data_IF_490457613429
#
_entry.id   IF_490457613429
#
_cell.length_a   1.000
_cell.length_b   1.000
_cell.length_c   1.000
_cell.angle_alpha   90.00
_cell.angle_beta   90.00
_cell.angle_gamma   90.00
#
_symmetry.space_group_name_H-M   'P 1'
#
loop_
_entity.id
_entity.type
_entity.pdbx_description
1 polymer ?
#
# COMPACT_ATOMS: atom_id res chain seq x y z
N UNK A 1 4.74 56.93 6.79
CA UNK A 1 4.31 55.85 5.89
C UNK A 1 4.23 54.53 6.96
N UNK A 2 3.12 54.35 7.05
CA UNK A 2 3.00 53.28 8.33
C UNK A 2 2.91 51.82 7.59
N UNK A 3 3.67 50.64 8.09
CA UNK A 3 3.24 49.73 7.19
C UNK A 3 2.09 48.96 6.57
N UNK A 4 1.51 48.63 5.97
CA UNK A 4 0.41 47.94 5.84
C UNK A 4 0.71 46.36 6.30
N UNK A 5 -0.23 45.89 6.89
CA UNK A 5 -0.29 44.38 7.49
C UNK A 5 -1.13 43.71 6.51
N UNK A 6 -0.65 42.70 5.50
CA UNK A 6 -1.48 41.82 4.86
C UNK A 6 -1.91 40.46 5.89
N UNK A 7 -3.03 40.96 5.55
CA UNK A 7 -3.83 39.73 6.51
C UNK A 7 -3.65 38.90 5.15
N UNK A 8 -3.34 37.96 6.30
CA UNK A 8 -3.37 35.99 5.76
C UNK A 8 -4.90 36.12 5.69
N UNK A 9 -5.36 35.06 4.69
CA UNK A 9 -7.02 35.18 4.24
C UNK A 9 -7.26 33.79 5.42
N UNK A 10 -8.43 34.25 6.39
CA UNK A 10 -9.10 33.51 7.42
C UNK A 10 -9.59 32.16 6.62
N UNK A 11 -8.42 30.87 6.30
CA UNK A 11 -9.58 29.76 5.94
C UNK A 11 -10.78 29.27 6.93
N UNK A 12 -11.75 29.60 6.36
CA UNK A 12 -13.57 29.12 7.05
C UNK A 12 -13.19 27.70 7.36
N UNK A 13 -13.71 27.26 9.15
CA UNK A 13 -13.68 26.18 9.26
C UNK A 13 -14.39 25.21 8.86
N UNK A 14 -13.89 23.58 7.86
CA UNK A 14 -15.03 23.27 7.49
C UNK A 14 -15.97 22.65 8.39
N UNK A 15 -17.00 22.67 8.07
CA UNK A 15 -18.67 22.41 9.39
C UNK A 15 -18.97 20.74 8.77
N UNK A 16 -19.59 19.96 9.33
CA UNK A 16 -20.36 18.77 8.68
C UNK A 16 -21.03 19.07 8.24
N UNK A 17 -21.82 20.57 7.89
CA UNK A 17 -23.06 20.71 6.80
C UNK A 17 -22.15 21.02 5.07
N UNK A 18 -20.82 20.82 5.37
CA UNK A 18 -20.60 21.22 3.92
C UNK A 18 -19.96 19.53 3.49
N UNK A 19 -19.88 19.54 1.85
CA UNK A 19 -19.49 18.32 1.21
C UNK A 19 -18.19 17.29 1.69
N UNK A 20 -17.24 17.89 2.44
CA UNK A 20 -16.15 17.48 3.05
C UNK A 20 -16.55 16.71 4.58
N UNK A 21 -17.19 17.52 4.85
CA UNK A 21 -18.35 17.08 6.65
C UNK A 21 -18.80 16.07 6.66
N UNK A 22 -20.26 16.14 5.76
CA UNK A 22 -20.84 15.17 5.17
C UNK A 22 -20.47 14.01 4.54
N UNK A 23 -19.23 14.16 4.06
CA UNK A 23 -18.53 12.90 3.88
C UNK A 23 -18.10 11.85 4.94
N UNK A 24 -17.67 12.15 6.54
CA UNK A 24 -17.49 11.82 7.62
C UNK A 24 -18.46 11.54 8.07
N UNK A 25 -19.56 12.00 8.58
CA UNK A 25 -20.96 11.70 8.72
C UNK A 25 -21.42 10.43 7.85
N UNK A 26 -21.34 10.69 7.08
CA UNK A 26 -21.99 9.41 5.72
C UNK A 26 -21.04 8.17 6.06
N UNK A 27 -20.16 8.15 6.51
CA UNK A 27 -18.95 6.82 7.06
C UNK A 27 -19.63 6.27 8.11
N UNK A 28 -19.56 7.32 9.19
CA UNK A 28 -19.80 6.93 10.86
C UNK A 28 -21.53 6.67 10.28
N UNK A 29 -22.41 6.94 9.70
CA UNK A 29 -23.92 6.54 9.58
C UNK A 29 -24.04 5.67 9.30
N UNK A 30 -23.23 5.15 8.12
CA UNK A 30 -23.16 3.92 7.72
C UNK A 30 -22.76 2.49 8.30
N UNK A 31 -21.84 3.14 9.37
CA UNK A 31 -21.04 1.85 9.78
C UNK A 31 -22.27 1.76 11.25
N UNK A 32 -22.73 2.59 11.45
CA UNK A 32 -24.23 2.14 12.81
C UNK A 32 -25.36 1.61 12.50
N UNK A 33 -25.90 2.34 11.36
CA UNK A 33 -26.86 1.32 10.46
C UNK A 33 -26.40 -0.16 10.44
N UNK A 34 -25.26 -0.62 9.67
CA UNK A 34 -25.01 -1.54 9.64
C UNK A 34 -24.79 -2.63 10.70
N UNK A 35 -24.78 -1.97 11.96
CA UNK A 35 -24.14 -2.64 12.78
C UNK A 35 -25.75 -3.18 13.82
N UNK A 36 -26.82 -3.07 12.91
CA UNK A 36 -28.31 -3.93 13.48
C UNK A 36 -28.30 -3.57 15.03
N UNK A 37 -28.27 -2.56 15.62
CA UNK A 37 -28.25 -2.03 17.40
C UNK A 37 -29.88 -2.38 17.27
N UNK A 38 -30.34 -2.88 18.67
CA UNK A 38 -31.52 -2.63 19.29
C UNK A 38 -31.22 -1.38 19.75
N UNK A 39 -32.91 -0.86 20.26
CA UNK A 39 -32.80 0.35 20.95
C UNK A 39 -31.68 0.36 22.94
N UNK A 40 -31.63 -0.78 23.05
CA UNK A 40 -30.71 -0.88 24.20
C UNK A 40 -29.14 -0.37 24.11
N UNK A 41 -28.82 -1.62 22.56
CA UNK A 41 -27.40 -1.18 22.44
C UNK A 41 -26.45 0.02 21.96
N UNK A 42 -27.99 0.21 21.02
CA UNK A 42 -27.77 1.85 20.40
C UNK A 42 -27.64 3.03 21.98
N UNK A 43 -28.24 2.91 22.79
CA UNK A 43 -28.29 3.51 24.24
C UNK A 43 -26.88 3.20 25.07
N UNK A 44 -26.25 1.84 24.96
CA UNK A 44 -25.05 1.55 25.67
C UNK A 44 -24.02 1.58 24.55
N UNK A 45 -23.65 2.14 23.32
CA UNK A 45 -22.90 2.37 22.50
C UNK A 45 -22.81 4.46 22.14
N UNK A 46 -23.67 4.53 22.62
CA UNK A 46 -23.79 6.33 22.84
C UNK A 46 -23.24 7.02 23.92
N UNK A 47 -23.56 6.15 25.24
CA UNK A 47 -23.03 6.50 26.20
C UNK A 47 -21.87 5.45 26.30
N UNK A 48 -21.44 5.09 25.83
CA UNK A 48 -19.91 4.92 26.35
C UNK A 48 -18.62 5.91 26.81
N UNK A 49 -18.75 5.66 27.44
CA UNK A 49 -17.16 6.28 28.37
C UNK A 49 -16.02 6.71 27.81
N UNK A 50 -16.12 7.44 27.10
CA UNK A 50 -14.72 8.22 26.42
C UNK A 50 -14.87 8.12 24.94
N UNK A 51 -16.73 7.65 24.44
CA UNK A 51 -16.54 8.01 23.14
C UNK A 51 -16.30 9.10 22.24
N UNK A 52 -16.75 10.25 22.62
CA UNK A 52 -16.23 11.57 22.44
C UNK A 52 -14.85 11.68 22.34
N UNK A 53 -14.21 10.73 23.42
CA UNK A 53 -12.60 11.38 22.93
C UNK A 53 -12.08 10.53 22.14
N UNK A 54 -12.78 9.25 21.94
CA UNK A 54 -12.01 8.48 20.77
C UNK A 54 -12.26 9.16 19.87
N UNK A 55 -13.66 9.57 19.39
CA UNK A 55 -13.75 10.49 17.93
C UNK A 55 -13.09 11.74 18.00
N UNK A 56 -12.55 12.72 19.28
CA UNK A 56 -11.59 13.56 19.02
C UNK A 56 -10.36 13.36 18.51
N UNK A 57 -9.78 12.03 19.54
CA UNK A 57 -8.92 11.48 19.13
C UNK A 57 -8.88 11.46 17.24
N UNK A 58 -9.71 10.26 17.09
CA UNK A 58 -9.33 10.26 15.49
C UNK A 58 -9.00 11.64 15.01
N UNK A 59 -10.09 12.42 14.64
CA UNK A 59 -10.38 13.86 14.45
C UNK A 59 -8.97 14.77 14.45
N UNK A 60 -8.39 14.46 15.54
CA UNK A 60 -7.31 15.04 16.12
C UNK A 60 -5.45 14.42 15.22
N UNK A 61 -5.19 12.84 15.77
CA UNK A 61 -4.65 11.93 14.81
C UNK A 61 -4.73 12.38 13.27
N UNK A 62 -6.08 12.53 13.00
CA UNK A 62 -6.04 12.74 10.95
C UNK A 62 -6.16 13.76 10.62
N UNK A 63 -6.07 15.36 11.33
CA UNK A 63 -6.57 16.74 11.25
C UNK A 63 -4.99 17.12 10.92
N UNK A 64 -3.40 16.44 11.27
CA UNK A 64 -2.33 16.69 11.34
C UNK A 64 -1.58 15.87 10.36
N UNK A 65 -0.98 15.90 9.51
CA UNK A 65 0.16 14.91 9.09
C UNK A 65 1.49 15.23 10.16
N UNK A 66 1.53 14.83 11.49
CA UNK A 66 2.51 14.86 12.32
C UNK A 66 2.03 13.80 13.11
N UNK A 67 0.98 12.77 13.02
CA UNK A 67 0.51 10.93 13.40
C UNK A 67 2.08 10.43 12.82
N UNK A 68 2.31 10.06 14.08
CA UNK A 68 3.18 9.21 14.63
C UNK A 68 5.22 9.85 13.63
N UNK A 69 4.97 10.82 14.09
CA UNK A 69 5.68 11.92 13.44
C UNK A 69 7.50 11.66 14.19
N UNK A 70 7.40 10.76 15.47
CA UNK A 70 8.48 10.39 15.71
C UNK A 70 9.08 8.75 15.42
N UNK A 71 8.23 8.71 14.46
CA UNK A 71 8.40 7.25 13.97
C UNK A 71 9.44 7.31 12.21
N UNK A 72 10.31 8.43 12.36
CA UNK A 72 10.86 7.80 10.99
C UNK A 72 12.45 8.00 12.10
N UNK A 73 13.54 6.62 11.45
CA UNK A 73 14.67 6.64 10.88
C UNK A 73 15.56 6.86 10.54
N UNK A 74 17.31 7.58 10.62
CA UNK A 74 17.12 8.10 9.57
C UNK A 74 17.95 6.49 8.87
N UNK A 75 18.30 7.06 7.17
CA UNK A 75 18.97 5.77 6.31
C UNK A 75 19.14 6.39 4.95
N UNK A 76 20.56 5.39 5.10
CA UNK A 76 21.84 5.69 4.42
C UNK A 76 21.23 4.49 3.24
N UNK A 77 20.07 3.67 3.55
CA UNK A 77 20.07 2.39 2.66
C UNK A 77 19.60 2.86 0.99
N UNK A 78 20.20 2.49 -0.07
CA UNK A 78 19.89 2.58 -1.74
C UNK A 78 19.57 1.45 -2.14
N UNK A 79 19.16 1.87 -3.45
CA UNK A 79 19.33 0.19 -4.32
C UNK A 79 20.87 -0.19 -4.74
N UNK A 80 21.92 -0.63 -4.22
CA UNK A 80 23.16 -1.05 -4.41
C UNK A 80 22.83 -2.23 -5.86
N UNK A 81 22.12 -2.91 -5.62
CA UNK A 81 22.09 -4.20 -6.96
C UNK A 81 21.87 -4.02 -8.06
N UNK A 82 22.34 -2.97 -8.33
CA UNK A 82 21.89 -2.26 -9.92
C UNK A 82 20.63 -1.82 -11.10
N UNK A 83 19.71 -2.00 -9.74
CA UNK A 83 18.15 -1.55 -10.31
C UNK A 83 18.78 0.23 -10.28
N UNK A 84 18.47 0.71 -11.53
CA UNK A 84 18.30 2.23 -10.87
C UNK A 84 16.49 3.13 -12.17
N UNK A 85 16.10 2.36 -12.50
CA UNK A 85 14.57 2.51 -12.91
C UNK A 85 13.55 1.25 -13.33
N UNK A 86 12.36 1.43 -13.87
CA UNK A 86 11.37 0.72 -13.81
C UNK A 86 12.18 0.17 -15.82
N UNK A 87 11.58 -1.35 -16.23
CA UNK A 87 11.98 -1.48 -17.18
C UNK A 87 10.59 -0.49 -18.01
N UNK A 88 10.64 -0.62 -19.78
CA UNK A 88 10.05 -0.01 -20.36
C UNK A 88 8.60 -0.89 -20.47
N UNK A 89 7.69 -0.69 -20.25
CA UNK A 89 6.04 -0.70 -20.16
C UNK A 89 5.82 -1.74 -21.02
N UNK A 90 6.34 -1.92 -21.96
CA UNK A 90 6.06 -3.28 -23.25
C UNK A 90 6.69 -4.13 -22.76
N UNK A 91 7.90 -3.83 -22.26
CA UNK A 91 9.03 -4.87 -21.81
C UNK A 91 8.44 -5.36 -20.26
N UNK A 92 7.62 -4.90 -19.34
CA UNK A 92 7.50 -5.60 -18.00
C UNK A 92 6.31 -6.28 -18.84
N UNK A 93 5.35 -5.72 -19.64
CA UNK A 93 4.32 -6.68 -19.64
C UNK A 93 4.55 -8.26 -20.83
N UNK A 94 5.95 -7.99 -21.78
CA UNK A 94 6.14 -9.47 -22.35
C UNK A 94 6.57 -10.20 -21.31
N UNK A 95 7.71 -9.69 -20.23
CA UNK A 95 7.59 -10.41 -19.08
C UNK A 95 6.66 -11.28 -18.03
N UNK A 96 5.49 -10.11 -17.68
CA UNK A 96 4.42 -10.87 -17.24
C UNK A 96 4.08 -11.82 -18.43
N UNK A 97 3.90 -12.06 -19.72
CA UNK A 97 3.21 -13.00 -20.24
C UNK A 97 3.99 -14.33 -20.28
N UNK A 98 5.59 -14.16 -20.17
CA UNK A 98 6.28 -14.82 -19.85
C UNK A 98 6.62 -16.12 -18.63
N UNK A 99 6.01 -15.38 -17.65
CA UNK A 99 6.27 -15.51 -15.77
C UNK A 99 4.56 -16.10 -15.79
N UNK A 100 3.81 -15.10 -16.37
CA UNK A 100 2.52 -16.29 -16.06
C UNK A 100 1.53 -15.86 -17.50
N UNK A 101 1.91 -17.20 -18.38
CA UNK A 101 0.68 -17.45 -19.59
C UNK A 101 -0.45 -17.07 -19.88
N UNK A 102 -0.54 -16.53 -20.36
CA UNK A 102 -2.35 -16.18 -20.54
C UNK A 102 -2.62 -14.79 -19.43
N UNK A 103 -1.92 -13.76 -18.77
CA UNK A 103 -2.12 -12.98 -18.45
C UNK A 103 -1.81 -11.59 -19.31
N UNK A 104 -3.44 -10.80 -19.19
CA UNK A 104 -3.91 -9.99 -20.72
C UNK A 104 -2.68 -8.86 -21.27
N UNK A 105 -3.62 -7.93 -21.48
CA UNK A 105 -2.55 -6.63 -21.82
C UNK A 105 -2.91 -5.13 -21.09
N UNK A 106 -1.99 -4.14 -21.20
CA UNK A 106 -2.15 -2.76 -20.73
C UNK A 106 -2.52 -2.36 -21.77
N UNK A 107 -3.74 -0.89 -20.85
CA UNK A 107 -3.75 0.06 -21.87
C UNK A 107 -2.61 0.69 -22.54
N UNK A 108 -2.55 0.96 -23.49
CA UNK A 108 -1.23 2.08 -24.57
C UNK A 108 -1.45 3.16 -24.14
N UNK A 109 -2.59 3.68 -23.65
CA UNK A 109 -2.81 5.32 -23.12
C UNK A 109 -2.21 5.48 -21.44
N UNK A 110 -2.33 4.33 -21.20
CA UNK A 110 -1.46 4.61 -19.87
C UNK A 110 -0.18 4.35 -20.04
N UNK A 111 0.35 3.60 -20.46
CA UNK A 111 1.73 3.45 -21.12
C UNK A 111 2.23 4.88 -21.36
N UNK A 112 1.61 5.93 -21.93
CA UNK A 112 2.17 7.03 -22.26
C UNK A 112 1.67 8.14 -21.21
N UNK A 113 1.44 7.76 -19.53
CA UNK A 113 1.01 8.59 -18.69
C UNK A 113 2.62 9.58 -18.09
N UNK A 114 2.37 10.51 -17.85
CA UNK A 114 3.48 11.39 -17.31
C UNK A 114 4.00 10.66 -15.68
N UNK A 115 5.17 10.67 -15.50
CA UNK A 115 5.48 10.00 -14.12
C UNK A 115 5.78 11.28 -13.41
N UNK A 116 4.65 10.95 -12.42
CA UNK A 116 4.88 12.23 -11.27
C UNK A 116 5.83 11.87 -10.39
N UNK A 117 6.28 13.52 -9.96
CA UNK A 117 7.16 13.55 -8.77
C UNK A 117 7.38 12.62 -7.85
N UNK A 118 8.68 11.91 -7.39
CA UNK A 118 8.50 10.89 -6.51
C UNK A 118 8.56 9.38 -7.12
N UNK A 119 7.90 9.17 -8.26
CA UNK A 119 7.82 7.91 -8.89
C UNK A 119 8.88 7.67 -9.16
N UNK A 120 9.32 6.24 -9.46
CA UNK A 120 10.80 5.74 -10.17
C UNK A 120 10.62 5.53 -11.54
N UNK A 121 9.32 5.27 -11.93
CA UNK A 121 8.54 5.23 -13.07
C UNK A 121 7.39 4.34 -13.24
N UNK A 122 6.87 4.08 -14.29
CA UNK A 122 5.67 3.64 -14.75
C UNK A 122 6.17 1.62 -14.48
N UNK A 123 5.12 1.06 -13.39
CA UNK A 123 5.15 -0.66 -13.15
C UNK A 123 4.15 -1.07 -13.75
N UNK A 124 3.98 -2.06 -14.14
CA UNK A 124 3.05 -3.05 -14.94
C UNK A 124 2.79 -4.17 -14.04
N UNK A 125 1.38 -4.07 -13.47
CA UNK A 125 0.58 -5.11 -12.36
C UNK A 125 -0.39 -5.58 -12.42
N UNK A 126 -0.73 -6.52 -12.84
CA UNK A 126 -2.21 -7.22 -12.41
C UNK A 126 -3.10 -6.99 -11.54
N UNK A 127 -4.06 -7.15 -11.88
CA UNK A 127 -5.13 -6.90 -10.57
C UNK A 127 -5.07 -8.07 -10.04
N UNK A 128 -5.70 -8.04 -8.86
CA UNK A 128 -5.61 -9.35 -7.81
C UNK A 128 -6.97 -10.24 -8.46
N UNK A 129 -7.75 -9.82 -8.82
CA UNK A 129 -9.05 -10.14 -9.58
C UNK A 129 -8.70 -10.73 -10.80
N UNK A 130 -7.99 -10.22 -11.67
CA UNK A 130 -7.61 -11.07 -12.89
C UNK A 130 -6.57 -11.73 -12.94
N UNK A 131 -5.86 -11.74 -11.81
CA UNK A 131 -4.96 -12.79 -11.40
C UNK A 131 -5.49 -14.15 -11.23
N UNK A 132 -6.25 -13.79 -10.16
CA UNK A 132 -6.92 -14.68 -9.29
C UNK A 132 -7.61 -16.07 -10.14
N UNK A 133 -8.82 -14.96 -10.91
CA UNK A 133 -9.00 -15.83 -12.08
C UNK A 133 -8.19 -16.62 -13.40
N UNK A 134 -7.11 -16.32 -13.13
CA UNK A 134 -6.05 -16.85 -14.35
C UNK A 134 -5.59 -17.75 -13.75
N UNK A 135 -5.37 -18.14 -12.53
CA UNK A 135 -5.12 -19.36 -11.40
C UNK A 135 -6.10 -20.09 -10.62
N UNK A 136 -7.53 -19.43 -11.33
CA UNK A 136 -8.93 -20.06 -10.69
C UNK A 136 -8.38 -20.56 -9.26
N UNK A 137 -8.28 -19.41 -8.66
CA UNK A 137 -8.02 -18.74 -6.72
C UNK A 137 -8.96 -18.26 -6.32
N UNK A 138 -9.17 -18.02 -4.86
CA UNK A 138 -10.93 -16.90 -5.30
C UNK A 138 -10.30 -15.88 -3.89
N UNK A 139 -8.90 -15.99 -3.71
CA UNK A 139 -8.41 -14.88 -2.67
C UNK A 139 -7.43 -14.07 -2.59
N UNK A 140 -7.40 -13.04 -2.54
CA UNK A 140 -6.59 -12.19 -2.38
C UNK A 140 -4.85 -12.90 -1.84
N UNK A 141 -4.91 -13.60 -0.89
CA UNK A 141 -3.86 -14.03 -0.17
C UNK A 141 -3.18 -15.12 -0.46
N UNK A 142 -4.25 -16.11 -1.52
CA UNK A 142 -4.17 -17.07 -2.55
C UNK A 142 -3.55 -16.37 -3.88
N UNK A 143 -3.87 -15.42 -4.55
CA UNK A 143 -3.17 -14.31 -5.11
C UNK A 143 -1.60 -13.83 -4.74
N UNK A 144 -1.03 -13.73 -3.90
CA UNK A 144 0.10 -13.53 -3.24
C UNK A 144 0.59 -15.00 -3.09
N UNK A 145 0.02 -15.61 -2.43
CA UNK A 145 0.94 -16.55 -2.84
C UNK A 145 1.68 -17.43 -4.30
N UNK A 146 0.77 -17.39 -5.29
CA UNK A 146 1.08 -17.29 -6.72
C UNK A 146 2.27 -16.66 -6.89
N UNK A 147 2.14 -15.88 -6.23
CA UNK A 147 3.47 -14.27 -7.18
C UNK A 147 4.77 -14.72 -6.21
N UNK A 148 5.11 -15.15 -4.73
CA UNK A 148 5.67 -15.81 -4.19
C UNK A 148 6.28 -17.39 -4.42
N UNK A 149 5.34 -17.79 -5.08
CA UNK A 149 5.58 -18.94 -5.67
C UNK A 149 6.54 -18.46 -6.91
N UNK A 150 6.36 -18.22 -7.83
CA UNK A 150 6.91 -17.53 -8.80
C UNK A 150 8.16 -16.85 -8.64
N UNK A 151 8.05 -16.30 -7.48
CA UNK A 151 9.50 -15.62 -7.04
C UNK A 151 10.33 -16.70 -6.71
N UNK A 152 10.07 -17.69 -6.13
CA UNK A 152 10.88 -18.94 -5.68
C UNK A 152 11.65 -19.92 -6.44
N UNK A 153 10.91 -19.55 -7.68
CA UNK A 153 11.06 -20.29 -9.22
C UNK A 153 11.90 -19.54 -9.67
N UNK A 154 11.89 -18.20 -10.11
CA UNK A 154 12.74 -17.50 -10.62
C UNK A 154 13.93 -17.07 -10.01
N UNK A 155 13.77 -16.97 -8.54
CA UNK A 155 15.27 -16.84 -7.83
C UNK A 155 15.88 -18.66 -7.45
N UNK A 156 15.57 -19.47 -8.41
CA UNK A 156 16.43 -20.36 -8.30
C UNK A 156 16.57 -21.34 -6.95
N UNK A 157 15.75 -21.11 -6.03
CA UNK A 157 15.56 -21.50 -4.67
C UNK A 157 16.06 -20.50 -3.95
N UNK A 158 16.21 -19.42 -4.02
CA UNK A 158 16.93 -18.35 -3.23
C UNK A 158 15.92 -17.62 -2.87
N UNK A 159 14.98 -18.18 -2.66
CA UNK A 159 13.99 -17.23 -2.14
C UNK A 159 13.23 -18.08 -0.57
N UNK A 160 12.82 -17.15 0.54
CA UNK A 160 12.25 -17.79 1.76
C UNK A 160 10.94 -17.35 1.89
N UNK A 161 10.42 -17.59 2.42
CA UNK A 161 8.76 -16.94 3.20
C UNK A 161 8.72 -17.78 4.46
N UNK A 162 8.93 -17.18 5.31
CA UNK A 162 9.07 -17.13 6.62
C UNK A 162 7.47 -16.95 7.17
N UNK A 163 6.03 -16.82 6.12
CA UNK A 163 5.26 -16.95 6.65
C UNK A 163 4.55 -18.28 5.77
N UNK A 164 4.32 -18.94 5.25
CA UNK A 164 4.14 -20.02 4.43
C UNK A 164 3.18 -20.76 4.47
N UNK A 165 3.17 -21.09 5.91
CA UNK A 165 1.54 -21.43 6.74
C UNK A 165 1.03 -20.40 7.82
N UNK A 166 0.80 -18.97 7.28
CA UNK A 166 0.06 -18.01 7.98
C UNK A 166 -0.57 -17.00 6.78
N UNK A 167 -0.57 -17.73 5.39
CA UNK A 167 -0.98 -16.96 4.36
C UNK A 167 -2.51 -16.72 3.88
N UNK A 168 -3.28 -17.63 4.72
CA UNK A 168 -4.43 -17.38 4.76
C UNK A 168 -5.43 -16.15 4.98
N UNK A 169 -6.71 -16.02 4.39
CA UNK A 169 -7.30 -14.70 4.56
C UNK A 169 -7.76 -14.26 5.85
N UNK A 170 -7.57 -15.19 7.07
CA UNK A 170 -7.50 -14.74 8.09
C UNK A 170 -6.53 -14.00 8.56
N UNK A 171 -5.08 -13.95 7.89
CA UNK A 171 -3.88 -13.47 8.29
C UNK A 171 -3.47 -12.54 7.45
N UNK A 172 -3.41 -12.21 6.22
CA UNK A 172 -3.08 -11.94 5.07
C UNK A 172 -4.79 -10.85 4.46
N UNK A 173 -4.09 -9.54 4.27
CA UNK A 173 -5.63 -9.07 3.60
C UNK A 173 -4.65 -7.70 3.09
N UNK A 174 -5.82 -7.19 1.97
CA UNK A 174 -5.56 -5.85 1.60
C UNK A 174 -6.23 -5.07 2.35
N UNK A 175 -4.93 -3.68 2.95
CA UNK A 175 -5.86 -2.62 3.77
C UNK A 175 -7.26 -1.89 2.39
N UNK A 176 -7.86 -1.68 3.79
CA UNK A 176 -9.28 -1.03 2.38
C UNK A 176 -8.86 0.52 1.68
N UNK A 177 -8.18 0.99 2.00
CA UNK A 177 -7.62 2.07 1.30
C UNK A 177 -6.97 1.53 0.24
N UNK A 178 -6.20 0.47 -0.59
CA UNK A 178 -5.46 0.18 -1.05
C UNK A 178 -6.29 -0.54 -1.94
N UNK A 179 -7.50 -1.53 -1.67
CA UNK A 179 -8.47 -2.06 -2.32
C UNK A 179 -9.14 -0.79 -3.22
N UNK A 180 -9.61 0.55 -2.63
CA UNK A 180 -10.32 1.35 -3.21
C UNK A 180 -9.92 2.09 -3.71
N UNK A 181 -8.40 2.53 -4.01
CA UNK A 181 -7.57 3.10 -5.18
C UNK A 181 -7.24 2.14 -6.13
N UNK A 182 -6.84 1.21 -5.72
CA UNK A 182 -6.99 -0.50 -6.99
C UNK A 182 -7.76 -0.18 -7.89
N UNK A 183 -9.08 -0.33 -7.35
CA UNK A 183 -10.49 -0.41 -7.87
C UNK A 183 -10.66 0.28 -8.50
N UNK A 184 -10.10 1.81 -8.42
CA UNK A 184 -10.36 3.52 -9.39
C UNK A 184 -9.64 3.17 -10.25
N UNK A 185 -8.39 2.67 -10.52
CA UNK A 185 -7.48 2.49 -11.49
C UNK A 185 -7.56 1.24 -12.49
N UNK A 186 -8.15 0.57 -11.70
CA UNK A 186 -8.56 -0.34 -12.87
C UNK A 186 -10.06 -0.15 -13.44
N UNK A 187 -10.97 0.52 -13.02
CA UNK A 187 -11.99 1.19 -13.53
C UNK A 187 -11.36 1.95 -14.42
N UNK A 188 -10.31 3.07 -14.30
CA UNK A 188 -10.02 4.23 -15.36
C UNK A 188 -9.35 3.49 -16.29
N UNK A 189 -8.41 2.25 -16.16
CA UNK A 189 -8.14 0.93 -17.24
C UNK A 189 -8.94 0.39 -17.70
N UNK A 190 -10.26 0.33 -17.67
CA UNK A 190 -11.08 -0.83 -17.69
C UNK A 190 -11.15 -1.59 -19.06
N UNK A 191 -11.01 -2.65 -19.42
CA UNK A 191 -10.84 -3.82 -20.56
C UNK A 191 -9.52 -4.26 -20.58
N UNK A 192 -8.76 -3.42 -19.72
CA UNK A 192 -7.41 -4.45 -19.61
C UNK A 192 -7.02 -5.23 -18.45
N UNK A 193 -6.53 -6.35 -18.43
CA UNK A 193 -6.33 -7.18 -17.26
C UNK A 193 -5.14 -6.80 -16.66
N UNK A 194 -4.04 -5.56 -17.14
CA UNK A 194 -2.94 -5.32 -16.25
C UNK A 194 -3.03 -3.72 -16.61
N UNK A 195 -2.62 -3.43 -15.14
CA UNK A 195 -2.82 -1.90 -14.92
C UNK A 195 -1.22 -1.44 -15.22
N UNK A 196 -1.27 -0.14 -15.58
CA UNK A 196 -0.03 0.73 -15.83
C UNK A 196 -0.49 1.66 -14.23
N UNK A 197 0.61 1.51 -13.78
CA UNK A 197 0.74 2.54 -12.43
C UNK A 197 2.22 3.00 -12.23
N UNK A 198 1.97 4.59 -11.85
CA UNK A 198 3.44 5.35 -11.31
C UNK A 198 3.63 4.79 -10.03
N UNK A 199 4.64 4.68 -9.70
CA UNK A 199 5.14 3.47 -8.54
C UNK A 199 6.54 3.71 -7.96
N UNK A 200 7.00 3.44 -7.23
CA UNK A 200 8.44 3.42 -6.07
C UNK A 200 8.30 2.11 -5.23
N UNK A 201 9.69 2.14 -4.65
CA UNK A 201 10.15 0.29 -4.28
C UNK A 201 10.26 0.90 -2.66
N UNK A 202 10.22 2.21 -2.19
CA UNK A 202 10.30 2.71 -0.98
C UNK A 202 11.27 3.74 -0.87
N UNK A 203 11.75 3.94 -1.56
CA UNK A 203 13.07 4.99 -1.48
C UNK A 203 12.81 6.24 -0.89
N UNK A 204 10.96 6.76 -1.51
CA UNK A 204 10.52 8.17 -0.81
C UNK A 204 10.01 8.06 0.38
N UNK A 205 9.78 6.71 1.29
CA UNK A 205 9.30 6.97 2.58
C UNK A 205 10.46 5.93 3.20
N UNK A 206 11.66 5.38 3.02
CA UNK A 206 12.42 5.09 3.60
C UNK A 206 12.65 5.28 5.40
N UNK A 207 13.03 4.51 5.93
CA UNK A 207 13.14 4.80 7.36
C UNK A 207 12.41 5.07 8.28
N UNK A 208 10.92 5.84 7.69
CA UNK A 208 9.30 5.48 8.21
C UNK A 208 9.01 4.33 8.41
N UNK A 209 8.11 4.52 9.33
CA UNK A 209 7.17 3.36 9.84
C UNK A 209 6.03 3.11 8.89
N UNK A 210 5.28 1.71 8.34
CA UNK A 210 4.30 1.74 8.04
C UNK A 210 3.25 2.26 8.71
N UNK A 211 3.30 2.57 9.55
CA UNK A 211 2.09 3.91 9.87
C UNK A 211 2.44 5.25 9.90
N UNK A 212 3.71 5.58 9.44
CA UNK A 212 3.83 6.80 9.29
C UNK A 212 3.88 6.90 8.41
N UNK A 213 4.75 6.02 7.39
CA UNK A 213 4.25 6.07 5.60
C UNK A 213 2.78 6.23 5.34
N UNK A 214 1.76 5.31 5.79
CA UNK A 214 0.62 5.76 5.27
C UNK A 214 0.07 7.12 5.55
N UNK A 215 0.52 7.94 6.69
CA UNK A 215 -0.22 8.99 7.03
C UNK A 215 0.59 9.72 5.74
N UNK A 216 2.13 9.95 5.35
CA UNK A 216 2.46 10.89 5.32
C UNK A 216 2.36 11.04 3.20
N UNK A 217 1.98 10.00 3.09
CA UNK A 217 1.61 9.66 1.76
C UNK A 217 -0.39 10.11 1.84
N UNK A 218 -0.93 9.80 2.86
CA UNK A 218 -2.18 10.54 2.72
C UNK A 218 -3.22 10.34 1.44
N UNK A 219 -3.84 10.86 1.21
CA UNK A 219 -5.07 11.04 0.29
C UNK A 219 -4.92 10.97 -1.40
N UNK A 220 -3.25 11.85 -1.27
CA UNK A 220 -2.71 12.02 -2.43
C UNK A 220 -2.41 10.41 -3.66
N UNK A 221 -2.12 9.64 -2.66
CA UNK A 221 -1.32 8.54 -3.42
C UNK A 221 -1.83 7.73 -2.54
N UNK A 222 -1.16 6.13 -2.76
CA UNK A 222 -1.40 4.96 -1.69
C UNK A 222 -0.15 4.24 -1.82
N UNK A 223 0.14 3.21 -0.88
CA UNK A 223 0.77 2.45 -0.40
C UNK A 223 0.55 0.67 -1.48
N UNK A 224 1.47 0.38 -1.95
CA UNK A 224 1.65 -0.95 -2.74
C UNK A 224 1.73 -2.65 -1.21
N UNK A 225 1.18 -3.51 -1.63
CA UNK A 225 1.26 -4.65 -0.85
C UNK A 225 1.95 -5.21 -1.61
N UNK A 226 2.14 -6.89 -1.56
CA UNK A 226 3.07 -7.85 -1.22
C UNK A 226 2.45 -8.54 -2.84
N UNK A 227 1.16 -8.63 -2.80
CA UNK A 227 0.87 -8.79 -4.89
C UNK A 227 1.84 -7.50 -5.59
N UNK A 228 1.44 -6.66 -5.56
CA UNK A 228 1.96 -5.59 -6.45
C UNK A 228 3.38 -5.43 -6.27
N UNK A 229 3.83 -5.76 -5.08
CA UNK A 229 5.90 -5.22 -4.71
C UNK A 229 6.80 -7.13 -5.06
N UNK A 230 5.77 -7.82 -5.10
CA UNK A 230 5.99 -8.81 -5.39
C UNK A 230 6.15 -9.14 -6.98
N UNK A 231 5.21 -8.60 -7.85
CA UNK A 231 5.12 -8.33 -9.36
C UNK A 231 6.22 -7.66 -9.62
N UNK A 232 6.50 -6.50 -9.08
CA UNK A 232 7.76 -5.88 -9.19
C UNK A 232 8.96 -6.04 -9.22
N UNK A 233 9.25 -7.06 -8.07
CA UNK A 233 10.42 -7.68 -8.46
C UNK A 233 10.69 -9.31 -8.99
N UNK A 234 9.50 -9.60 -9.56
CA UNK A 234 9.57 -10.69 -10.67
C UNK A 234 10.46 -9.67 -12.07
N UNK A 235 10.10 -8.86 -12.30
CA UNK A 235 9.58 -7.95 -13.57
C UNK A 235 11.64 -7.17 -13.17
N UNK A 236 11.96 -7.22 -11.92
CA UNK A 236 13.14 -6.29 -11.76
C UNK A 236 13.92 -7.10 -10.53
N UNK A 237 13.99 -8.25 -11.56
CA UNK A 237 14.96 -9.48 -10.69
C UNK A 237 16.35 -8.48 -9.98
N UNK A 238 17.17 -7.56 -10.79
CA UNK A 238 18.07 -7.06 -10.29
C UNK A 238 17.92 -6.13 -8.94
N UNK A 239 16.76 -6.06 -8.24
CA UNK A 239 16.09 -5.22 -7.32
C UNK A 239 16.34 -6.01 -5.76
N UNK A 240 16.73 -5.95 -4.89
CA UNK A 240 17.08 -6.47 -3.86
C UNK A 240 17.84 -8.04 -3.71
N UNK A 241 19.39 -7.47 -4.39
CA UNK A 241 20.06 -8.45 -4.29
C UNK A 241 21.57 -8.68 -3.10
N UNK A 242 21.37 -7.24 -2.44
CA UNK A 242 22.26 -6.59 -1.61
C UNK A 242 22.12 -6.97 -0.65
N UNK A 243 22.86 -6.92 0.32
CA UNK A 243 22.72 -6.94 1.83
C UNK A 243 22.67 -4.87 2.42
N UNK A 244 23.19 -4.44 1.45
CA UNK A 244 22.71 -3.12 2.04
C UNK A 244 21.68 -2.06 0.87
N UNK A 245 20.85 -3.17 0.49
CA UNK A 245 19.44 -2.75 -0.70
C UNK A 245 18.71 -2.35 0.84
N UNK A 246 17.79 -1.19 0.51
CA UNK A 246 16.91 -1.08 1.03
C UNK A 246 15.97 -1.77 1.09
N UNK A 247 15.17 -2.49 2.10
CA UNK A 247 14.38 -3.57 2.06
C UNK A 247 12.48 -2.82 1.93
N UNK A 248 11.43 -3.65 2.02
CA UNK A 248 10.54 -2.71 1.09
C UNK A 248 9.46 -3.18 1.91
N UNK A 249 8.49 -2.38 2.60
CA UNK A 249 7.38 -2.48 3.12
C UNK A 249 6.57 -2.93 2.35
N UNK A 250 5.50 -3.52 2.29
CA UNK A 250 4.15 -3.46 1.55
C UNK A 250 3.29 -3.11 2.15
N UNK A 251 3.42 -1.61 2.44
CA UNK A 251 2.44 -1.36 3.41
C UNK A 251 1.03 -0.87 2.93
N UNK A 252 0.71 -1.77 1.81
CA UNK A 252 -0.69 -1.31 1.20
C UNK A 252 -1.38 -2.88 1.76
N UNK A 253 -0.91 -3.73 2.38
CA UNK A 253 -1.63 -5.04 3.17
C UNK A 253 -0.97 -5.31 4.60
N UNK A 254 -2.03 -5.59 5.43
CA UNK A 254 -2.21 -5.68 6.81
C UNK A 254 -2.03 -7.56 6.72
N UNK A 255 -1.50 -7.41 7.91
CA UNK A 255 -0.70 -8.83 8.24
C UNK A 255 -1.05 -9.42 9.85
N UNK A 256 -1.71 -10.41 10.09
CA UNK A 256 -2.10 -11.19 11.18
C UNK A 256 -1.19 -12.10 12.24
N UNK A 257 -0.29 -12.39 12.32
CA UNK A 257 0.91 -13.07 12.84
C UNK A 257 -0.33 -14.14 14.03
N UNK A 258 -0.14 -15.40 13.67
CA UNK A 258 -1.35 -16.97 14.14
C UNK A 258 -1.06 -16.00 16.18
N UNK A 259 -0.02 -15.80 16.51
CA UNK A 259 -0.26 -15.49 17.97
C UNK A 259 -0.38 -14.13 17.95
N UNK A 260 -1.22 -13.28 17.38
CA UNK A 260 -1.55 -11.97 17.62
C UNK A 260 -3.48 -12.15 17.31
N UNK A 261 -4.22 -11.54 18.16
CA UNK A 261 -5.42 -11.08 17.91
C UNK A 261 -6.03 -9.80 16.44
N UNK A 262 -4.50 -9.25 16.53
CA UNK A 262 -4.65 -8.11 15.40
C UNK A 262 -3.75 -7.90 14.41
N UNK A 263 -4.44 -6.95 13.48
CA UNK A 263 -3.84 -7.12 12.12
C UNK A 263 -2.82 -5.62 12.66
N UNK A 264 -1.54 -6.24 13.52
CA UNK A 264 -0.34 -5.21 14.05
C UNK A 264 0.59 -5.13 13.15
N UNK A 265 0.86 -5.78 12.02
CA UNK A 265 1.93 -6.18 10.74
C UNK A 265 1.45 -5.79 9.59
N UNK A 266 2.71 -5.48 8.99
CA UNK A 266 2.38 -5.73 7.14
C UNK A 266 3.77 -6.31 6.82
N UNK A 267 3.56 -7.12 5.93
CA UNK A 267 4.69 -7.87 4.65
C UNK A 267 5.89 -6.78 4.38
N UNK A 268 6.85 -7.80 4.65
CA UNK A 268 8.22 -6.95 3.77
C UNK A 268 8.81 -8.31 3.20
N UNK A 269 9.55 -7.35 2.17
CA UNK A 269 10.32 -7.94 1.90
C UNK A 269 12.24 -7.77 1.68
N UNK A 270 12.92 -8.61 2.32
CA UNK A 270 14.45 -8.03 1.99
C UNK A 270 15.26 -9.33 1.78
N UNK A 271 16.33 -8.67 1.71
CA UNK A 271 18.01 -9.54 1.85
C UNK A 271 18.43 -10.11 2.37
N UNK A 272 18.79 -11.17 3.07
CA UNK A 272 19.72 -12.12 3.49
C UNK A 272 20.37 -12.78 3.39
N UNK A 273 21.48 -13.23 3.37
CA UNK A 273 22.05 -14.34 3.70
C UNK A 273 21.89 -14.93 1.95
N UNK A 274 22.34 -14.50 0.85
CA UNK A 274 22.15 -14.62 -0.35
C UNK A 274 20.48 -14.91 -0.73
N UNK A 275 19.73 -14.64 -0.11
CA UNK A 275 18.32 -14.98 -0.50
C UNK A 275 17.24 -13.52 -0.23
N UNK A 276 16.19 -14.02 -1.24
CA UNK A 276 14.91 -13.06 -0.45
C UNK A 276 14.50 -13.27 -0.19
N UNK A 277 13.77 -12.19 1.43
CA UNK A 277 12.93 -13.03 2.45
C UNK A 277 11.98 -12.31 2.29
N UNK A 278 10.64 -13.00 2.33
CA UNK A 278 9.33 -12.13 2.74
C UNK A 278 9.00 -13.33 4.30
N UNK A 279 8.82 -12.26 4.84
CA UNK A 279 8.24 -11.83 6.06
C UNK A 279 7.06 -10.70 6.53
N UNK A 280 6.74 -10.78 7.87
CA UNK A 280 5.68 -9.97 8.36
C UNK A 280 6.85 -8.86 9.06
N UNK A 281 6.39 -7.49 9.55
CA UNK A 281 6.36 -6.89 10.60
C UNK A 281 5.72 -5.89 11.38
N UNK A 282 5.99 -5.02 12.84
CA UNK A 282 5.19 -4.31 13.15
C UNK A 282 5.09 -3.18 12.28
N UNK A 283 3.82 -2.73 12.45
CA UNK A 283 3.73 -1.51 11.69
C UNK A 283 4.55 -0.02 11.98
N UNK A 284 4.50 -0.01 13.05
CA UNK A 284 4.98 1.07 14.00
C UNK A 284 6.68 1.15 13.91
N UNK A 285 7.08 0.08 14.13
CA UNK A 285 8.66 -0.14 13.92
C UNK A 285 9.37 0.68 13.04
N UNK A 286 10.06 1.96 13.01
CA UNK A 286 10.66 2.52 12.37
C UNK A 286 12.17 2.03 11.97
N UNK A 287 12.46 2.01 10.81
CA UNK A 287 13.86 1.63 10.55
C UNK A 287 14.60 1.95 9.75
N UNK A 288 15.60 2.23 9.01
CA UNK A 288 16.91 3.13 8.34
C UNK A 288 16.91 1.97 7.17
N UNK A 289 16.83 0.49 7.53
CA UNK A 289 16.99 -0.28 6.73
C UNK A 289 15.75 -0.67 5.61
N UNK A 290 14.63 -0.05 6.03
CA UNK A 290 13.62 0.02 5.21
C UNK A 290 12.25 0.97 4.71
N UNK A 291 11.49 0.89 3.67
CA UNK A 291 10.79 2.00 3.55
C UNK A 291 9.65 1.42 2.22
N UNK A 292 8.41 2.09 2.67
CA UNK A 292 7.30 1.58 2.09
C UNK A 292 6.94 2.33 0.87
N UNK A 293 6.42 0.98 -0.18
CA UNK A 293 6.35 0.70 -1.62
C UNK A 293 5.24 1.68 -1.82
N UNK A 294 4.78 2.20 -2.47
CA UNK A 294 3.74 3.44 -2.45
C UNK A 294 3.57 3.34 -4.53
N UNK A 295 2.31 3.72 -4.80
CA UNK A 295 1.67 4.50 -6.25
C UNK A 295 1.26 5.23 -6.15
N UNK A 296 1.00 6.15 -7.28
CA UNK A 296 0.88 7.41 -7.24
C UNK A 296 -0.76 7.12 -8.40
N UNK A 297 -1.31 8.65 -8.27
CA UNK A 297 -2.93 8.37 -8.30
C UNK A 297 -2.30 9.37 -9.73
N UNK A 298 -2.76 9.09 -10.75
CA UNK A 298 -2.50 10.06 -11.73
C UNK A 298 -2.67 11.46 -11.39
N UNK A 299 -2.39 12.24 -12.52
CA UNK A 299 -2.60 13.80 -12.41
C UNK A 299 -3.89 14.19 -12.37
N UNK A 300 -5.00 14.75 -12.08
CA UNK A 300 -6.06 14.85 -12.10
C UNK A 300 -6.64 15.70 -13.12
#
# INVERSE_FOLDING_TARGET
>A
MAPMKTLAPSVASVKTSGPKGQKFISIVDAAYNKAGLSDDEAQNVNDTAGLSALVNKFIADSRSPKLYADEEASSRYKYLSGYTKPKDVIWQSNQLRVLFSGVGFHDEKAAQMAVPEGAEGLFVIPTWQSFAKLHSVSTYAEAVQIVLAKLNETRKGKFYNHRENEMGSDNLRESARKAEVMEQIAQSQKGYDLLVIPGQFGIVHRGRSVRRARVVIGSKDFVLGALEVGIMLLTHPERLQHYDDLYIDCAGDEFKPGDRLDFSCAPIFRFRGDKLWFDAYEVEFASGYYGSASGFLPPQ
#
